data_IF_819321108896
#
_entry.id   IF_819321108896
#
_cell.length_a   1.000
_cell.length_b   1.000
_cell.length_c   1.000
_cell.angle_alpha   90.00
_cell.angle_beta   90.00
_cell.angle_gamma   90.00
#
_symmetry.space_group_name_H-M   'P 1'
#
loop_
_entity.id
_entity.type
_entity.pdbx_description
1 polymer ?
#
# COMPACT_ATOMS: atom_id res chain seq x y z
N UNK A 1 -8.08 -15.03 73.96
CA UNK A 1 -8.88 -15.32 73.13
C UNK A 1 -10.41 -14.05 73.61
N UNK A 2 -9.77 -12.87 72.71
CA UNK A 2 -11.37 -12.19 72.91
C UNK A 2 -11.38 -10.79 71.50
N UNK A 3 -10.91 -11.02 70.31
CA UNK A 3 -10.61 -10.48 69.91
C UNK A 3 -11.51 -10.17 68.30
N UNK A 4 -12.27 -11.39 68.31
CA UNK A 4 -13.22 -11.99 66.71
C UNK A 4 -14.75 -11.06 66.76
N UNK A 5 -15.42 -10.76 68.43
CA UNK A 5 -16.57 -10.73 68.52
C UNK A 5 -17.44 -9.17 68.31
N UNK A 6 -16.44 -8.36 67.87
CA UNK A 6 -16.53 -7.08 68.25
C UNK A 6 -16.88 -6.46 66.42
N UNK A 7 -15.89 -7.38 65.68
CA UNK A 7 -16.41 -6.78 64.08
C UNK A 7 -17.36 -6.91 63.57
N UNK A 8 -18.66 -7.96 64.18
CA UNK A 8 -19.51 -8.62 63.56
C UNK A 8 -20.50 -7.55 64.27
N UNK A 9 -20.31 -6.41 65.46
CA UNK A 9 -21.13 -5.48 66.11
C UNK A 9 -21.12 -4.62 65.24
N UNK A 10 -20.11 -3.97 64.65
CA UNK A 10 -19.70 -3.03 63.62
C UNK A 10 -20.26 -2.67 62.33
N UNK A 11 -20.71 -3.95 61.86
CA UNK A 11 -21.53 -4.54 60.18
C UNK A 11 -22.75 -3.86 60.65
N UNK A 12 -23.57 -3.81 61.43
CA UNK A 12 -25.12 -3.93 61.59
C UNK A 12 -25.74 -2.87 61.74
N UNK A 13 -25.31 -1.64 62.28
CA UNK A 13 -25.68 -0.34 62.83
C UNK A 13 -25.60 1.19 62.43
N UNK A 14 -24.80 1.03 60.74
CA UNK A 14 -24.74 1.98 60.61
C UNK A 14 -24.77 1.98 58.69
N UNK A 15 -26.32 3.07 58.33
CA UNK A 15 -27.00 2.44 56.93
C UNK A 15 -25.95 2.66 55.89
N UNK A 16 -24.88 3.55 56.30
CA UNK A 16 -23.94 4.14 55.09
C UNK A 16 -22.97 3.09 54.98
N UNK A 17 -23.09 1.82 55.39
CA UNK A 17 -21.78 0.69 55.29
C UNK A 17 -22.30 -0.34 54.41
N UNK A 18 -23.60 -0.12 54.83
CA UNK A 18 -24.67 -1.02 54.11
C UNK A 18 -25.07 -0.52 52.43
N UNK A 19 -24.95 0.55 52.37
CA UNK A 19 -24.86 1.42 51.43
C UNK A 19 -23.59 1.06 49.98
N UNK A 20 -22.66 0.71 50.73
CA UNK A 20 -21.26 0.85 50.04
C UNK A 20 -21.06 -0.55 49.59
N UNK A 21 -21.39 -1.40 50.80
CA UNK A 21 -21.78 -3.11 50.12
C UNK A 21 -22.02 -3.34 48.74
N UNK A 22 -23.79 -2.58 48.86
CA UNK A 22 -24.42 -3.03 47.84
C UNK A 22 -23.66 -2.29 46.11
N UNK A 23 -23.68 -1.45 46.62
CA UNK A 23 -22.28 -0.35 45.51
C UNK A 23 -21.55 -1.20 44.67
N UNK A 24 -20.64 -1.97 45.69
CA UNK A 24 -19.43 -2.59 45.33
C UNK A 24 -19.72 -4.01 44.59
N UNK A 25 -20.70 -4.31 45.39
CA UNK A 25 -21.28 -5.55 44.72
C UNK A 25 -22.02 -5.51 42.97
N UNK A 26 -22.79 -4.58 42.61
CA UNK A 26 -23.28 -3.59 41.51
C UNK A 26 -21.88 -3.12 41.25
N UNK A 27 -20.84 -2.93 41.14
CA UNK A 27 -20.18 -2.36 40.19
C UNK A 27 -19.19 -3.59 39.74
N UNK A 28 -19.24 -4.51 40.25
CA UNK A 28 -18.25 -5.78 40.13
C UNK A 28 -19.18 -6.27 38.88
N UNK A 29 -20.61 -6.38 39.08
CA UNK A 29 -21.29 -7.19 38.32
C UNK A 29 -21.42 -6.83 36.94
N UNK A 30 -20.98 -5.11 36.98
CA UNK A 30 -21.13 -4.03 35.60
C UNK A 30 -19.55 -4.87 34.91
N UNK A 31 -18.37 -4.55 35.44
CA UNK A 31 -17.52 -4.93 35.01
C UNK A 31 -17.61 -6.17 34.30
N UNK A 32 -17.98 -7.35 34.39
CA UNK A 32 -18.52 -8.75 33.71
C UNK A 32 -18.68 -8.80 32.76
N UNK A 33 -19.29 -7.64 32.31
CA UNK A 33 -20.44 -7.71 30.78
C UNK A 33 -19.58 -7.06 29.61
N UNK A 34 -17.97 -6.91 30.27
CA UNK A 34 -17.06 -6.48 28.46
C UNK A 34 -16.81 -7.98 28.21
N UNK A 35 -17.28 -8.76 27.55
CA UNK A 35 -16.91 -10.13 27.11
C UNK A 35 -16.44 -9.38 26.03
N UNK A 36 -15.19 -9.56 25.75
CA UNK A 36 -13.68 -9.50 24.56
C UNK A 36 -14.41 -9.54 22.79
N UNK A 37 -14.99 -8.81 22.80
CA UNK A 37 -15.09 -8.47 21.17
C UNK A 37 -13.73 -7.69 20.68
N UNK A 38 -12.94 -8.78 20.72
CA UNK A 38 -11.85 -8.80 19.62
C UNK A 38 -12.39 -8.80 18.20
N UNK A 39 -12.88 -7.53 17.34
CA UNK A 39 -13.38 -7.62 16.23
C UNK A 39 -11.44 -8.05 15.45
N UNK A 40 -12.09 -9.32 15.10
CA UNK A 40 -11.00 -9.45 13.73
C UNK A 40 -11.04 -8.49 12.93
N UNK A 41 -9.25 -7.68 12.88
CA UNK A 41 -9.54 -6.20 11.76
C UNK A 41 -9.06 -7.32 10.02
N UNK A 42 -10.31 -7.53 9.84
CA UNK A 42 -9.99 -7.60 7.86
C UNK A 42 -9.72 -6.76 7.36
N UNK A 43 -8.46 -7.65 7.11
CA UNK A 43 -7.31 -6.97 6.35
C UNK A 43 -7.84 -6.72 5.16
N UNK A 44 -8.45 -5.94 4.77
CA UNK A 44 -8.65 -5.49 2.59
C UNK A 44 -7.50 -5.28 2.22
N UNK A 45 -7.39 -6.47 1.18
CA UNK A 45 -6.81 -6.49 0.62
C UNK A 45 -6.55 -6.11 -0.72
N UNK A 46 -5.90 -5.34 -1.50
CA UNK A 46 -6.36 -4.48 -2.38
C UNK A 46 -5.55 -5.07 -3.71
N UNK A 47 -5.58 -5.86 -4.89
CA UNK A 47 -4.64 -6.37 -6.04
C UNK A 47 -4.74 -4.91 -6.85
N UNK A 48 -3.19 -4.65 -7.26
CA UNK A 48 -2.91 -2.95 -7.77
C UNK A 48 -2.02 -3.98 -9.28
N UNK A 49 -2.48 -3.61 -10.53
CA UNK A 49 -1.78 -3.99 -11.80
C UNK A 49 -1.41 -2.65 -11.99
N UNK A 50 0.23 -3.02 -11.76
CA UNK A 50 1.21 -1.88 -12.43
C UNK A 50 2.02 -2.35 -13.85
N UNK A 51 1.57 -1.24 -14.73
CA UNK A 51 1.63 -0.83 -15.80
C UNK A 51 3.24 -0.23 -16.44
N UNK A 52 4.30 -0.80 -16.92
CA UNK A 52 5.21 -0.27 -17.61
C UNK A 52 4.82 -0.09 -18.91
N UNK A 53 5.39 1.70 -18.69
CA UNK A 53 5.16 2.64 -19.85
C UNK A 53 6.92 2.73 -20.34
N UNK A 54 7.47 2.44 -21.69
CA UNK A 54 8.46 2.80 -21.77
C UNK A 54 8.29 4.35 -23.17
N UNK A 55 9.34 5.31 -22.32
CA UNK A 55 8.92 6.37 -23.25
C UNK A 55 10.23 7.23 -23.60
N UNK A 56 10.43 7.74 -24.43
CA UNK A 56 11.84 8.36 -25.28
C UNK A 56 11.12 9.54 -25.71
N UNK A 57 12.30 10.64 -25.46
CA UNK A 57 11.98 12.46 -26.16
C UNK A 57 12.87 12.20 -26.89
N UNK A 58 12.89 13.02 -28.20
CA UNK A 58 13.89 13.18 -29.28
C UNK A 58 13.38 15.14 -29.30
N UNK A 59 14.62 15.78 -29.24
CA UNK A 59 14.30 17.34 -30.25
C UNK A 59 14.07 17.22 -31.50
N UNK A 60 13.91 18.69 -32.08
CA UNK A 60 13.57 18.49 -33.54
C UNK A 60 14.38 17.98 -34.37
N UNK A 61 15.92 17.81 -33.98
CA UNK A 61 16.96 17.07 -35.12
C UNK A 61 16.87 15.75 -34.66
N UNK A 62 16.19 15.13 -33.96
CA UNK A 62 16.05 13.92 -33.75
C UNK A 62 17.08 13.43 -32.72
N UNK A 63 17.97 14.08 -31.97
CA UNK A 63 18.74 13.63 -30.55
C UNK A 63 17.93 13.38 -28.94
N UNK A 64 18.30 12.69 -28.95
CA UNK A 64 17.34 11.84 -27.37
C UNK A 64 17.63 13.14 -26.24
N UNK A 65 16.59 13.13 -25.42
CA UNK A 65 16.54 14.26 -24.48
C UNK A 65 16.32 13.30 -23.43
N UNK A 66 17.86 13.20 -22.56
CA UNK A 66 17.87 12.44 -21.41
C UNK A 66 17.80 12.83 -19.83
N UNK A 67 17.68 14.25 -20.32
CA UNK A 67 17.79 14.95 -18.63
C UNK A 67 16.33 15.44 -18.06
N UNK A 68 15.35 15.13 -18.39
CA UNK A 68 14.42 15.01 -18.08
C UNK A 68 13.77 13.94 -16.72
N UNK A 69 13.05 14.95 -16.23
CA UNK A 69 12.82 14.25 -14.71
C UNK A 69 11.04 13.65 -14.77
N UNK A 70 10.79 13.13 -13.91
CA UNK A 70 9.45 12.30 -13.56
C UNK A 70 8.30 14.19 -13.64
N UNK A 71 8.68 14.66 -13.07
CA UNK A 71 7.58 16.06 -12.86
C UNK A 71 7.50 16.50 -14.61
N UNK A 72 8.58 16.33 -15.52
CA UNK A 72 8.47 16.64 -16.88
C UNK A 72 7.26 15.84 -17.70
N UNK A 73 6.46 14.98 -17.12
CA UNK A 73 5.65 13.53 -17.94
C UNK A 73 4.45 13.67 -16.96
N UNK A 74 2.92 13.93 -17.39
CA UNK A 74 1.37 13.88 -17.26
C UNK A 74 1.06 12.15 -17.54
N UNK A 75 0.77 11.18 -16.95
CA UNK A 75 -0.06 10.29 -17.57
C UNK A 75 -1.11 10.51 -17.36
N UNK A 76 -1.89 9.87 -18.56
CA UNK A 76 -3.49 9.30 -18.46
C UNK A 76 -3.71 8.78 -19.19
N UNK A 77 -4.92 7.88 -18.26
CA UNK A 77 -5.83 6.81 -19.18
C UNK A 77 -7.33 6.84 -18.53
N UNK A 78 -7.72 6.67 -20.05
CA UNK A 78 -8.97 7.31 -20.05
C UNK A 78 -9.80 8.38 -20.00
N UNK A 79 -8.81 9.91 -20.04
CA UNK A 79 -8.89 10.99 -19.90
C UNK A 79 -8.64 11.09 -18.49
N UNK A 80 -8.79 10.56 -17.43
CA UNK A 80 -8.44 10.31 -15.93
C UNK A 80 -6.36 10.72 -15.73
N UNK A 81 -5.86 11.95 -15.08
CA UNK A 81 -4.92 11.41 -14.79
C UNK A 81 -3.88 10.23 -13.81
N UNK A 82 -2.94 9.55 -14.29
CA UNK A 82 -2.84 8.57 -13.15
C UNK A 82 -1.51 9.05 -12.39
N UNK A 83 -0.97 8.94 -11.41
CA UNK A 83 0.28 8.75 -10.13
C UNK A 83 1.28 8.09 -10.79
N UNK A 84 2.51 8.36 -11.70
CA UNK A 84 3.63 7.91 -11.77
C UNK A 84 4.06 7.60 -11.02
N UNK A 85 3.89 5.86 -10.17
CA UNK A 85 4.50 5.23 -8.94
C UNK A 85 6.22 5.23 -9.29
N UNK A 86 6.68 4.57 -10.01
CA UNK A 86 8.44 4.42 -10.42
C UNK A 86 8.63 5.28 -11.69
N UNK A 87 9.74 5.96 -12.04
CA UNK A 87 10.11 6.96 -12.52
C UNK A 87 11.79 6.21 -12.74
N UNK A 88 12.05 5.49 -13.76
CA UNK A 88 13.54 5.09 -14.03
C UNK A 88 13.84 5.59 -15.21
N UNK A 89 15.39 6.02 -15.09
CA UNK A 89 16.36 6.26 -16.51
C UNK A 89 16.00 4.54 -17.38
N UNK A 90 15.67 4.23 -18.33
CA UNK A 90 16.42 3.01 -18.32
C UNK A 90 17.63 2.63 -19.25
N UNK A 91 18.49 2.42 -18.92
CA UNK A 91 19.74 1.76 -19.78
C UNK A 91 19.33 0.52 -19.99
N UNK A 92 18.63 -0.15 -20.91
CA UNK A 92 18.39 -1.78 -21.09
C UNK A 92 19.38 -1.73 -22.24
N UNK A 93 19.88 -3.26 -22.52
CA UNK A 93 20.30 -3.58 -23.85
C UNK A 93 19.61 -3.81 -24.64
N UNK A 94 18.92 -3.55 -25.46
CA UNK A 94 18.43 -3.62 -26.90
C UNK A 94 18.72 -4.58 -28.23
N UNK A 95 17.94 -5.96 -28.48
CA UNK A 95 18.03 -6.44 -28.96
C UNK A 95 17.56 -6.27 -30.28
N UNK A 96 18.07 -6.31 -31.65
CA UNK A 96 17.90 -6.15 -32.54
C UNK A 96 17.51 -7.01 -33.80
N UNK A 97 16.62 -7.69 -34.00
CA UNK A 97 16.72 -9.03 -35.33
C UNK A 97 16.29 -8.29 -36.28
N UNK A 98 17.42 -8.23 -37.34
CA UNK A 98 17.03 -8.08 -38.75
C UNK A 98 16.79 -8.88 -39.74
N UNK A 99 16.20 -9.17 -40.34
CA UNK A 99 15.69 -10.01 -41.71
C UNK A 99 15.81 -9.83 -43.10
N UNK A 100 16.54 -9.99 -43.25
CA UNK A 100 17.25 -9.77 -44.82
C UNK A 100 17.12 -10.77 -46.04
N UNK A 101 15.93 -10.51 -46.59
CA UNK A 101 15.37 -11.04 -47.93
C UNK A 101 16.94 -11.30 -48.92
N UNK A 102 17.15 -12.51 -49.62
CA UNK A 102 17.98 -12.82 -50.48
C UNK A 102 17.91 -12.68 -51.96
N UNK A 103 16.64 -12.54 -52.54
CA UNK A 103 16.45 -13.05 -53.62
C UNK A 103 16.44 -11.35 -54.55
N UNK A 104 16.68 -11.90 -55.86
CA UNK A 104 17.39 -10.86 -56.77
C UNK A 104 17.10 -9.86 -56.82
N UNK A 105 15.84 -9.37 -56.39
CA UNK A 105 15.08 -8.02 -56.71
C UNK A 105 15.91 -7.32 -55.46
N UNK A 106 16.75 -7.83 -54.50
CA UNK A 106 17.24 -6.37 -53.37
C UNK A 106 18.60 -6.60 -53.38
N UNK A 107 19.33 -6.76 -54.76
CA UNK A 107 20.55 -6.99 -54.87
C UNK A 107 20.96 -5.51 -54.67
N UNK A 108 20.57 -4.20 -55.21
CA UNK A 108 20.27 -2.69 -55.38
C UNK A 108 20.60 -2.07 -53.73
N UNK A 109 19.87 -2.68 -53.10
CA UNK A 109 19.42 -2.69 -51.46
C UNK A 109 20.14 -2.92 -50.61
N UNK A 110 20.99 -3.95 -50.99
CA UNK A 110 21.92 -4.97 -50.12
C UNK A 110 23.27 -3.87 -49.99
N UNK A 111 23.42 -3.23 -51.32
CA UNK A 111 25.06 -2.25 -51.56
C UNK A 111 24.80 -1.05 -50.25
N UNK A 112 23.24 -0.62 -50.10
CA UNK A 112 23.19 0.40 -48.62
C UNK A 112 23.57 -0.37 -47.27
N UNK A 113 23.05 -1.44 -47.39
CA UNK A 113 23.04 -2.37 -45.71
C UNK A 113 24.73 -2.81 -45.73
N UNK A 114 25.25 -2.80 -46.92
CA UNK A 114 26.55 -3.27 -46.42
C UNK A 114 27.58 -2.00 -46.09
N UNK A 115 26.91 -0.53 -45.80
CA UNK A 115 27.65 0.59 -45.91
C UNK A 115 27.57 1.25 -44.22
N UNK A 116 26.76 0.85 -43.84
CA UNK A 116 26.06 1.05 -42.80
C UNK A 116 26.33 0.51 -41.60
#
# INVERSE_FOLDING_TARGET
MASSFSLVRILCNRPEHLVLILCLSALSLSIGLTVNAQAQEDVIKVDTSLVQLNVGVVDRQGHAITTLSQKDFVVYEDGVQRPIAVFEPTEAPFSLVMLLDTSGSTINFRQQIEQA
#
